data_IF_051402379021
#
_entry.id   IF_051402379021
#
_cell.length_a   1.000
_cell.length_b   1.000
_cell.length_c   1.000
_cell.angle_alpha   90.00
_cell.angle_beta   90.00
_cell.angle_gamma   90.00
#
_symmetry.space_group_name_H-M   'P 1'
#
loop_
_entity.id
_entity.type
_entity.pdbx_description
1 polymer ?
#
# COMPACT_ATOMS: atom_id res chain seq x y z
N UNK A 1 11.57 -4.32 -9.46
CA UNK A 1 12.58 -3.92 -8.44
C UNK A 1 12.37 -4.14 -7.28
N UNK A 2 12.96 -5.26 -6.38
CA UNK A 2 12.50 -6.29 -4.75
C UNK A 2 12.83 -5.06 -4.08
N UNK A 3 11.98 -5.65 -3.21
CA UNK A 3 11.27 -4.88 -1.97
C UNK A 3 12.22 -4.86 -1.23
N UNK A 4 13.28 -5.49 -1.02
CA UNK A 4 14.81 -5.07 -0.29
C UNK A 4 15.57 -3.52 -0.90
N UNK A 5 14.74 -3.22 -1.79
CA UNK A 5 15.51 -2.00 -2.05
C UNK A 5 14.79 -0.83 -1.84
N UNK A 6 13.88 -0.92 -1.00
CA UNK A 6 12.81 -0.07 -0.41
C UNK A 6 13.62 0.12 0.93
N UNK A 7 13.78 1.70 1.63
CA UNK A 7 14.13 1.88 2.68
C UNK A 7 12.75 1.07 3.99
N UNK A 8 13.79 1.06 5.09
CA UNK A 8 12.30 0.65 6.13
C UNK A 8 11.11 1.58 6.75
N UNK A 9 10.85 3.09 5.85
CA UNK A 9 10.00 3.75 5.93
C UNK A 9 9.89 4.36 4.81
N UNK A 10 8.75 4.22 4.08
CA UNK A 10 7.73 5.02 2.66
C UNK A 10 6.69 5.52 2.78
N UNK A 11 7.18 6.78 1.81
CA UNK A 11 5.91 7.45 2.01
C UNK A 11 4.71 6.93 0.78
N UNK A 12 3.48 7.93 0.82
CA UNK A 12 3.09 7.22 -0.28
C UNK A 12 3.11 6.64 -1.81
N UNK A 13 3.91 7.47 -1.99
CA UNK A 13 4.71 7.36 -3.76
C UNK A 13 5.57 5.94 -3.45
N UNK A 14 6.16 5.37 -2.49
CA UNK A 14 6.81 4.79 -2.80
C UNK A 14 5.72 3.27 -2.39
N UNK A 15 5.33 3.85 -1.83
CA UNK A 15 4.04 1.88 -1.61
C UNK A 15 3.35 1.90 -2.73
N UNK A 16 2.99 3.40 -3.56
CA UNK A 16 2.38 3.00 -4.91
C UNK A 16 3.25 2.02 -5.75
N UNK A 17 4.39 2.44 -5.84
CA UNK A 17 5.30 1.89 -6.70
C UNK A 17 5.74 0.58 -5.92
N UNK A 18 5.64 0.22 -4.70
CA UNK A 18 5.79 -0.83 -4.12
C UNK A 18 5.16 -2.07 -4.41
N UNK A 19 4.15 -1.61 -4.69
CA UNK A 19 2.22 -2.44 -4.96
C UNK A 19 1.83 -2.13 -6.11
N UNK A 20 2.63 -1.68 -6.79
CA UNK A 20 1.95 -1.44 -8.29
C UNK A 20 0.63 -0.85 -8.67
N UNK A 21 0.27 0.02 -7.36
CA UNK A 21 -1.16 1.14 -7.48
C UNK A 21 -0.88 2.21 -7.70
N UNK A 22 -1.97 2.79 -8.23
CA UNK A 22 -2.36 3.98 -8.01
C UNK A 22 -1.74 4.97 -7.05
N UNK A 23 -1.14 5.73 -6.96
CA UNK A 23 -0.51 6.76 -5.49
C UNK A 23 -2.53 7.07 -5.04
N UNK A 24 -3.48 7.98 -5.67
CA UNK A 24 -4.82 8.23 -5.06
C UNK A 24 -5.01 7.35 -4.58
N UNK A 25 -5.37 5.89 -5.32
CA UNK A 25 -5.88 4.73 -4.43
C UNK A 25 -4.93 4.94 -2.94
N UNK A 26 -3.92 4.33 -2.90
CA UNK A 26 -3.15 4.47 -1.66
C UNK A 26 -3.36 5.21 -0.93
N UNK A 27 -3.44 6.82 -1.03
CA UNK A 27 -3.87 7.91 -0.34
C UNK A 27 -5.30 7.58 0.68
N UNK A 28 -6.25 7.33 -0.65
CA UNK A 28 -7.78 6.72 0.06
C UNK A 28 -7.57 5.90 1.01
N UNK A 29 -7.20 4.65 1.28
CA UNK A 29 -6.93 3.61 1.52
C UNK A 29 -6.09 3.92 2.67
N UNK A 30 -5.56 4.84 2.91
CA UNK A 30 -4.69 5.40 4.11
C UNK A 30 -5.62 6.05 4.83
N UNK A 31 -6.36 6.49 4.39
CA UNK A 31 -7.53 7.52 5.02
C UNK A 31 -8.38 6.96 5.79
N UNK A 32 -8.74 5.92 4.83
CA UNK A 32 -9.95 5.00 5.41
C UNK A 32 -9.48 3.98 6.33
N UNK A 33 -8.36 4.29 6.71
CA UNK A 33 -7.74 3.10 7.97
C UNK A 33 -7.29 1.47 7.04
N UNK A 34 -7.43 1.27 5.50
CA UNK A 34 -7.86 -0.15 5.25
C UNK A 34 -6.12 -0.48 4.82
N UNK A 35 -5.14 0.63 4.93
CA UNK A 35 -3.97 0.31 4.48
C UNK A 35 -3.19 0.85 6.21
N UNK A 36 -2.11 0.24 6.39
CA UNK A 36 -1.51 0.84 7.50
C UNK A 36 -0.64 1.48 7.38
N UNK A 37 -0.78 2.51 8.19
CA UNK A 37 -0.40 4.18 7.49
C UNK A 37 -0.20 4.98 9.27
N UNK A 38 0.54 5.28 8.97
CA UNK A 38 0.91 6.51 10.05
C UNK A 38 1.16 7.46 9.64
N UNK A 39 0.71 8.93 11.22
CA UNK A 39 1.82 10.30 10.46
C UNK A 39 2.53 10.66 11.44
N UNK A 40 3.05 11.34 11.29
CA UNK A 40 4.57 12.16 12.57
C UNK A 40 3.75 12.85 12.79
N UNK A 41 3.65 13.22 14.26
CA UNK A 41 2.94 14.36 14.77
C UNK A 41 3.21 15.80 14.38
N UNK A 42 2.50 16.47 13.96
CA UNK A 42 2.30 17.90 13.25
C UNK A 42 3.36 17.83 11.66
N UNK A 43 2.55 16.60 10.95
CA UNK A 43 2.54 16.15 9.48
C UNK A 43 1.88 16.50 9.34
N UNK A 44 1.71 16.30 7.86
CA UNK A 44 0.90 16.34 7.03
C UNK A 44 0.38 15.08 6.10
N UNK A 45 1.46 14.23 5.73
CA UNK A 45 1.77 13.00 5.11
C UNK A 45 1.56 11.92 5.88
N UNK A 46 1.46 10.55 5.48
CA UNK A 46 1.37 9.46 5.54
C UNK A 46 2.76 8.72 5.15
N UNK A 47 3.09 8.25 6.56
CA UNK A 47 4.90 7.16 6.65
C UNK A 47 4.41 6.17 6.75
N UNK A 48 5.13 4.93 5.91
CA UNK A 48 4.62 3.62 5.92
C UNK A 48 5.51 2.44 6.43
N UNK A 49 5.47 1.68 7.70
CA UNK A 49 6.46 0.86 7.23
C UNK A 49 6.48 -0.60 6.32
N UNK A 50 7.40 -0.91 5.92
CA UNK A 50 7.39 -1.74 4.71
C UNK A 50 7.23 -3.06 5.45
N UNK A 51 7.83 -3.33 6.80
CA UNK A 51 7.48 -4.71 6.98
C UNK A 51 5.63 -4.68 7.16
N UNK A 52 5.45 -4.02 7.95
CA UNK A 52 4.29 -4.17 8.47
C UNK A 52 3.44 -4.24 7.17
N UNK A 53 3.67 -2.97 6.03
CA UNK A 53 2.55 -3.50 4.70
C UNK A 53 3.00 -4.46 4.11
N UNK A 54 4.14 -4.84 4.21
CA UNK A 54 4.20 -6.49 3.45
C UNK A 54 3.41 -7.06 4.32
N UNK A 55 3.60 -7.59 5.83
CA UNK A 55 2.76 -8.09 6.31
C UNK A 55 1.21 -8.38 5.99
N UNK A 56 0.95 -6.55 6.01
CA UNK A 56 -0.76 -6.56 5.51
C UNK A 56 -1.23 -7.13 4.62
N UNK A 57 -0.27 -6.84 3.24
CA UNK A 57 -0.27 -7.33 2.07
C UNK A 57 -0.48 -9.00 1.93
N UNK A 58 0.11 -9.65 2.75
CA UNK A 58 0.34 -11.05 2.95
C UNK A 58 -1.28 -11.70 3.44
N UNK A 59 -1.22 -10.58 4.60
CA UNK A 59 -2.94 -11.18 4.98
C UNK A 59 -3.74 -11.30 4.37
N UNK A 60 -4.17 -10.45 3.00
CA UNK A 60 -5.23 -10.20 1.92
C UNK A 60 -5.50 -11.55 1.26
N UNK A 61 -6.81 -11.60 1.03
CA UNK A 61 -7.25 -12.78 0.20
C UNK A 61 -6.90 -12.30 -1.28
N UNK A 62 -6.59 -13.80 -2.14
CA UNK A 62 -7.12 -13.57 -3.52
C UNK A 62 -8.19 -12.85 -3.77
N UNK A 63 -9.16 -13.78 -3.43
CA UNK A 63 -10.27 -13.28 -3.95
C UNK A 63 -11.10 -12.20 -2.59
N UNK A 64 -11.60 -11.51 -3.07
CA UNK A 64 -11.93 -10.44 -2.13
C UNK A 64 -13.66 -9.93 -2.56
N UNK A 65 -14.64 -10.88 -1.66
CA UNK A 65 -16.13 -10.29 -2.12
C UNK A 65 -16.07 -9.06 -2.69
N UNK A 66 -16.66 -8.58 -3.70
CA UNK A 66 -17.24 -7.43 -4.05
C UNK A 66 -16.21 -6.83 -5.01
N UNK A 67 -14.77 -7.60 -5.17
CA UNK A 67 -13.85 -7.02 -6.64
C UNK A 67 -13.69 -8.26 -7.30
N UNK A 68 -13.32 -7.43 -8.12
CA UNK A 68 -13.82 -8.67 -9.47
C UNK A 68 -11.51 -8.34 -9.88
N UNK A 69 -11.43 -8.66 -10.06
CA UNK A 69 -10.52 -8.47 -10.10
C UNK A 69 -9.33 -8.07 -11.16
N UNK A 70 -9.99 -7.48 -11.66
CA UNK A 70 -9.35 -7.61 -12.02
C UNK A 70 -8.54 -7.22 -12.26
N UNK A 71 -8.65 -7.54 -12.44
CA UNK A 71 -7.84 -7.99 -13.02
C UNK A 71 -6.96 -7.76 -13.13
N UNK A 72 -7.23 -8.30 -13.10
CA UNK A 72 -6.32 -8.48 -13.64
C UNK A 72 -5.74 -7.73 -13.73
N UNK A 73 -5.87 -7.53 -14.18
CA UNK A 73 -5.53 -7.47 -14.78
C UNK A 73 -4.86 -7.07 -14.72
N UNK A 74 -4.42 -7.19 -14.74
CA UNK A 74 -3.95 -7.10 -14.43
C UNK A 74 -3.29 -7.20 -15.13
N UNK A 75 -3.27 -7.43 -15.18
CA UNK A 75 -2.21 -7.22 -15.42
C UNK A 75 -1.45 -7.59 -15.37
N UNK A 76 -1.57 -7.59 -15.77
CA UNK A 76 -0.80 -7.59 -16.20
C UNK A 76 0.02 -7.63 -15.92
#
# INVERSE_FOLDING_TARGET
>A
MPADDYPPVLDAALVAELLGMNIDTVRRLSREGVLPAHRVPGGRTFKYLKDELLEWLRAQPANNPGEETVEEETRA
#
